data_IF_273478141770
#
_entry.id   IF_273478141770
#
_cell.length_a   1.000
_cell.length_b   1.000
_cell.length_c   1.000
_cell.angle_alpha   90.00
_cell.angle_beta   90.00
_cell.angle_gamma   90.00
#
_symmetry.space_group_name_H-M   'P 1'
#
loop_
_entity.id
_entity.type
_entity.pdbx_description
1 polymer ?
#
# COMPACT_ATOMS: atom_id res chain seq x y z
N UNK A 1 -9.27 6.71 10.62
CA UNK A 1 -8.43 7.92 10.94
C UNK A 1 -8.18 8.38 9.50
N UNK A 2 -8.11 10.11 9.51
CA UNK A 2 -7.89 10.99 8.43
C UNK A 2 -6.25 9.93 7.63
N UNK A 3 -5.91 10.62 6.66
CA UNK A 3 -4.96 10.08 6.03
C UNK A 3 -4.12 11.15 6.66
N UNK A 4 -2.85 10.81 7.72
CA UNK A 4 -2.21 11.75 8.31
C UNK A 4 -0.13 11.44 7.64
N UNK A 5 0.18 12.44 7.12
CA UNK A 5 1.86 12.48 6.49
C UNK A 5 3.13 12.42 7.39
N UNK A 6 2.23 12.49 9.04
CA UNK A 6 3.35 12.80 10.40
C UNK A 6 3.29 11.33 10.40
N UNK A 7 2.45 10.64 10.84
CA UNK A 7 2.15 9.01 10.94
C UNK A 7 2.23 8.53 10.49
N UNK A 8 3.33 8.14 8.68
CA UNK A 8 3.44 7.06 7.84
C UNK A 8 4.56 5.78 8.36
N UNK A 9 4.04 5.03 8.14
CA UNK A 9 5.15 3.46 7.76
C UNK A 9 5.38 2.90 6.43
N UNK A 10 6.44 3.52 6.31
CA UNK A 10 6.84 3.09 4.75
C UNK A 10 7.29 1.37 4.72
N UNK A 11 6.47 0.42 4.14
CA UNK A 11 6.31 -1.02 3.36
C UNK A 11 7.06 -0.98 2.09
N UNK A 12 8.02 -1.58 1.78
CA UNK A 12 8.90 -1.29 0.56
C UNK A 12 9.20 -2.85 -0.22
N UNK A 13 9.38 -4.09 1.42
CA UNK A 13 9.34 -4.92 1.15
C UNK A 13 7.96 -6.31 1.92
N UNK A 14 7.77 -6.67 1.02
CA UNK A 14 7.08 -7.60 1.86
C UNK A 14 7.35 -9.32 0.82
N UNK A 15 7.37 -10.13 1.93
CA UNK A 15 8.18 -11.44 1.66
C UNK A 15 7.10 -12.33 1.53
N UNK A 16 7.51 -13.10 0.59
CA UNK A 16 6.17 -14.09 0.45
C UNK A 16 4.86 -13.95 0.67
N UNK A 17 4.07 -12.78 0.38
CA UNK A 17 2.71 -12.02 0.48
C UNK A 17 2.18 -12.29 1.96
N UNK A 18 3.38 -12.02 3.22
CA UNK A 18 3.04 -11.72 4.42
C UNK A 18 2.08 -10.40 4.57
N UNK A 19 1.32 -10.45 4.68
CA UNK A 19 0.28 -8.59 4.79
C UNK A 19 0.19 -8.40 5.97
N UNK A 20 0.45 -8.77 7.20
CA UNK A 20 0.74 -8.44 8.91
C UNK A 20 1.49 -7.27 8.91
N UNK A 21 2.32 -7.01 8.69
CA UNK A 21 2.95 -5.61 8.82
C UNK A 21 2.11 -4.24 8.37
N UNK A 22 1.53 -4.69 6.99
CA UNK A 22 0.43 -4.17 6.50
C UNK A 22 -1.51 -3.91 7.49
N UNK A 23 -1.19 -4.85 7.68
CA UNK A 23 -2.46 -4.81 8.78
C UNK A 23 -2.23 -4.07 10.20
N UNK A 24 -1.34 -5.03 10.87
CA UNK A 24 -1.17 -4.13 11.67
C UNK A 24 -0.28 -2.39 11.66
N UNK A 25 0.15 -1.90 10.70
CA UNK A 25 0.42 -0.42 11.23
C UNK A 25 -1.44 -0.21 10.53
N UNK A 26 -2.38 -0.37 9.74
CA UNK A 26 -3.78 0.27 9.50
C UNK A 26 -4.32 0.71 10.85
N UNK A 27 -4.45 -1.27 11.47
CA UNK A 27 -4.88 -1.27 13.28
C UNK A 27 -4.47 -0.43 13.51
N UNK A 28 -3.36 -0.21 13.83
CA UNK A 28 -2.72 0.86 14.81
C UNK A 28 -2.49 2.70 14.33
N UNK A 29 -3.76 2.72 13.40
CA UNK A 29 -4.08 3.95 12.80
C UNK A 29 -3.20 4.60 12.23
N UNK A 30 -2.42 4.18 11.71
CA UNK A 30 -0.89 4.68 10.87
C UNK A 30 -1.26 4.63 9.57
N UNK A 31 -0.79 5.68 9.08
CA UNK A 31 -0.36 6.14 6.92
C UNK A 31 0.35 5.09 6.46
N UNK A 32 0.07 4.20 5.81
CA UNK A 32 0.94 3.18 4.92
C UNK A 32 1.86 4.24 3.63
N UNK A 33 3.00 4.10 3.54
CA UNK A 33 3.30 4.57 2.08
C UNK A 33 3.57 2.82 1.81
N UNK A 34 3.33 1.94 0.55
CA UNK A 34 3.59 0.68 0.34
C UNK A 34 3.97 0.40 -1.55
N UNK A 35 5.14 -0.30 -1.07
CA UNK A 35 5.63 -0.44 -2.88
C UNK A 35 4.61 -1.38 -3.50
N UNK A 36 4.06 -1.32 -4.85
CA UNK A 36 3.54 -2.31 -5.06
C UNK A 36 3.77 -2.60 -6.52
N UNK A 37 3.30 -3.28 -6.97
CA UNK A 37 3.21 -3.51 -9.20
C UNK A 37 1.67 -3.31 -9.45
N UNK A 38 1.90 -2.65 -10.15
CA UNK A 38 0.96 -2.05 -10.71
C UNK A 38 0.16 -2.79 -11.92
N UNK A 39 -0.21 -3.99 -11.24
CA UNK A 39 -1.36 -5.42 -11.74
C UNK A 39 -2.95 -4.47 -11.41
N UNK A 40 -3.65 -5.32 -12.26
CA UNK A 40 -4.87 -4.91 -12.61
C UNK A 40 -5.59 -4.45 -11.11
N UNK A 41 -5.18 -5.84 -10.00
CA UNK A 41 -5.92 -5.14 -9.07
C UNK A 41 -5.55 -3.81 -8.60
N UNK A 42 -4.25 -3.32 -8.44
CA UNK A 42 -3.92 -2.06 -7.54
C UNK A 42 -4.19 -1.08 -8.63
N UNK A 43 -4.50 -1.44 -10.24
CA UNK A 43 -4.78 -0.40 -10.95
C UNK A 43 -6.51 -0.44 -10.27
N UNK A 44 -7.33 -1.12 -10.48
CA UNK A 44 -8.85 -1.24 -10.02
C UNK A 44 -8.92 -0.58 -8.57
N UNK A 45 -7.86 -0.81 -7.41
CA UNK A 45 -8.03 -0.29 -5.80
C UNK A 45 -7.83 1.48 -5.97
N UNK A 46 -6.94 1.90 -7.24
CA UNK A 46 -6.57 3.13 -6.89
C UNK A 46 -7.76 3.65 -7.48
N UNK A 47 -8.50 3.39 -9.17
CA UNK A 47 -9.90 4.06 -9.76
C UNK A 47 -10.70 4.26 -8.71
N UNK A 48 -11.31 2.83 -7.61
CA UNK A 48 -11.98 3.02 -6.69
C UNK A 48 -11.97 4.09 -5.07
N UNK A 49 -10.10 3.93 -5.48
CA UNK A 49 -9.78 5.14 -4.10
C UNK A 49 -9.73 4.19 -3.12
N UNK A 50 -9.73 2.84 -2.76
CA UNK A 50 -10.10 1.93 -1.88
C UNK A 50 -9.54 0.64 -2.33
N UNK A 51 -9.20 -0.11 -1.08
CA UNK A 51 -8.32 -1.46 -1.22
C UNK A 51 -9.18 -2.56 -0.60
N UNK A 52 -10.17 -3.17 -1.23
CA UNK A 52 -11.16 -3.79 -0.36
C UNK A 52 -10.70 -5.15 1.10
N UNK A 53 -9.70 -5.75 -0.02
CA UNK A 53 -9.20 -6.89 0.94
C UNK A 53 -8.78 -6.24 2.32
N UNK A 54 -8.01 -5.17 2.40
CA UNK A 54 -7.63 -4.11 3.32
C UNK A 54 -8.87 -3.48 3.97
N UNK A 55 -9.77 -3.16 3.70
CA UNK A 55 -10.87 -2.16 4.17
C UNK A 55 -10.14 -0.64 4.42
N UNK A 56 -9.18 -0.59 3.55
CA UNK A 56 -8.79 0.86 3.61
C UNK A 56 -8.33 1.66 2.21
N UNK A 57 -8.42 3.09 2.34
CA UNK A 57 -8.22 3.69 1.33
C UNK A 57 -7.00 3.80 0.32
N UNK A 58 -7.09 4.34 -0.54
CA UNK A 58 -6.28 4.19 -1.60
C UNK A 58 -6.03 4.68 -2.53
N UNK A 59 -4.92 5.56 -2.41
CA UNK A 59 -4.17 6.73 -3.54
C UNK A 59 -2.91 6.59 -3.72
N UNK A 60 -2.65 6.92 -5.08
CA UNK A 60 -1.25 6.59 -5.66
C UNK A 60 -0.34 7.91 -5.77
N UNK A 61 0.69 7.47 -4.80
CA UNK A 61 2.15 9.09 -4.89
C UNK A 61 2.61 8.75 -5.50
N UNK A 62 3.34 7.75 -6.57
CA UNK A 62 4.02 7.84 -7.51
C UNK A 62 4.62 6.89 -8.43
N UNK A 63 4.52 6.70 -9.40
CA UNK A 63 5.57 5.38 -10.62
C UNK A 63 6.84 5.81 -9.94
N UNK A 64 7.63 4.57 -9.69
CA UNK A 64 9.06 4.53 -9.48
C UNK A 64 9.14 3.11 -9.35
N UNK A 65 10.19 2.43 -10.39
CA UNK A 65 11.02 1.24 -11.36
C UNK A 65 11.63 0.85 -9.81
N UNK A 66 11.48 0.09 -9.43
CA UNK A 66 12.41 -1.02 -8.96
C UNK A 66 12.26 -0.44 -7.25
N UNK A 67 10.98 0.28 -6.67
CA UNK A 67 11.16 0.98 -5.74
C UNK A 67 10.80 -0.22 -4.43
N UNK A 68 10.58 -1.48 -4.27
CA UNK A 68 10.83 -2.47 -3.45
C UNK A 68 10.08 -3.94 -4.13
N UNK A 69 9.90 -5.03 -3.59
CA UNK A 69 9.02 -6.43 -4.01
C UNK A 69 7.32 -6.00 -3.44
N UNK A 70 7.17 -6.21 -4.60
CA UNK A 70 5.34 -6.11 -4.14
C UNK A 70 4.96 -7.73 -3.72
N UNK A 71 3.74 -7.76 -2.43
CA UNK A 71 3.39 -9.27 -2.56
C UNK A 71 3.20 -10.28 -3.06
N UNK A 72 2.91 -9.88 -4.40
CA UNK A 72 3.05 -11.01 -5.20
C UNK A 72 4.63 -11.44 -5.60
N UNK A 73 5.71 -10.93 -5.36
CA UNK A 73 6.72 -11.94 -5.74
C UNK A 73 7.57 -10.85 -6.63
N UNK A 74 6.70 -9.80 -7.30
CA UNK A 74 7.66 -9.09 -8.52
C UNK A 74 7.91 -7.73 -8.41
N UNK A 75 8.91 -7.21 -8.54
CA UNK A 75 9.53 -5.86 -7.83
C UNK A 75 8.42 -4.65 -8.47
N UNK A 76 7.77 -4.14 -7.60
CA UNK A 76 7.09 -3.18 -7.77
C UNK A 76 8.08 -1.91 -8.22
N UNK A 77 7.07 -1.61 -9.10
CA UNK A 77 6.79 0.07 -9.61
C UNK A 77 6.30 1.39 -9.76
N UNK A 78 5.49 1.13 -8.21
CA UNK A 78 4.35 2.10 -8.21
C UNK A 78 4.52 2.81 -6.64
N UNK A 79 4.14 3.40 -5.65
CA UNK A 79 4.26 3.62 -4.05
C UNK A 79 2.76 4.30 -4.23
N UNK A 80 2.35 3.44 -2.66
CA UNK A 80 0.83 4.00 -2.85
C UNK A 80 0.46 4.29 -1.30
N UNK A 81 -0.67 5.36 -1.22
CA UNK A 81 -0.70 5.58 0.44
C UNK A 81 -1.92 4.62 0.46
N UNK A 82 -1.66 4.24 1.59
CA UNK A 82 -3.08 3.68 2.31
C UNK A 82 -3.28 3.98 4.06
N UNK A 83 -4.76 4.37 4.14
CA UNK A 83 -4.88 4.91 5.36
C UNK A 83 -6.66 4.05 5.59
N UNK A 84 -6.94 4.18 6.93
CA UNK A 84 -8.11 3.69 7.17
C UNK A 84 -9.23 4.62 7.83
N UNK A 85 -10.07 4.56 7.38
CA UNK A 85 -11.40 5.64 8.35
C UNK A 85 -11.36 5.14 9.81
#
# INVERSE_FOLDING_TARGET
MPKDLNNLVEIREINGGDFSPIVSALDSGKTLLWAVKRGDLVNQALAEGRVELLNANCELKEEAANCGTCGCGEPADALVYLWRD
#
